data_IF_750932897916
#
_entry.id   IF_750932897916
#
_cell.length_a   1.000
_cell.length_b   1.000
_cell.length_c   1.000
_cell.angle_alpha   90.00
_cell.angle_beta   90.00
_cell.angle_gamma   90.00
#
_symmetry.space_group_name_H-M   'P 1'
#
loop_
_entity.id
_entity.type
_entity.pdbx_description
1 polymer ?
#
# COMPACT_ATOMS: atom_id res chain seq x y z
N UNK A 1 33.64 25.79 -9.34
CA UNK A 1 32.89 27.04 -9.72
C UNK A 1 32.40 27.78 -11.11
N UNK A 2 34.34 28.01 -11.19
CA UNK A 2 34.44 29.38 -12.62
C UNK A 2 34.45 28.29 -13.46
N UNK A 3 35.06 26.80 -13.79
CA UNK A 3 35.13 26.19 -14.59
C UNK A 3 33.85 25.30 -14.88
N UNK A 4 33.07 25.48 -13.85
CA UNK A 4 31.80 24.52 -14.25
C UNK A 4 31.02 25.44 -15.14
N UNK A 5 31.33 26.84 -14.78
CA UNK A 5 30.59 28.27 -15.43
C UNK A 5 30.60 27.54 -16.41
N UNK A 6 31.96 27.63 -17.11
CA UNK A 6 32.43 28.07 -18.52
C UNK A 6 32.05 26.92 -19.63
N UNK A 7 32.09 25.76 -19.03
CA UNK A 7 31.25 24.89 -19.82
C UNK A 7 29.84 24.89 -20.15
N UNK A 8 29.21 25.04 -19.28
CA UNK A 8 27.87 25.68 -19.13
C UNK A 8 27.35 26.97 -20.38
N UNK A 9 28.56 27.76 -21.00
CA UNK A 9 28.29 28.88 -22.35
C UNK A 9 27.89 28.31 -23.22
N UNK A 10 28.26 27.17 -23.88
CA UNK A 10 28.58 26.62 -25.39
C UNK A 10 26.74 25.79 -25.68
N UNK A 11 26.03 25.79 -24.83
CA UNK A 11 24.98 25.28 -24.76
C UNK A 11 23.50 26.19 -25.77
N UNK A 12 23.61 26.35 -26.79
CA UNK A 12 22.48 27.63 -27.07
C UNK A 12 20.99 26.98 -27.62
N UNK A 13 20.21 27.48 -26.98
CA UNK A 13 18.67 27.38 -27.30
C UNK A 13 17.79 25.94 -27.57
N UNK A 14 17.97 25.34 -26.77
CA UNK A 14 16.16 24.95 -26.05
C UNK A 14 16.15 24.17 -24.61
N UNK A 15 17.16 24.00 -23.88
CA UNK A 15 16.84 23.65 -22.61
C UNK A 15 17.19 24.74 -21.28
N UNK A 16 16.72 25.82 -20.78
CA UNK A 16 16.83 26.22 -19.89
C UNK A 16 16.25 26.14 -18.48
N UNK A 17 16.21 24.77 -18.31
CA UNK A 17 15.37 24.77 -16.76
C UNK A 17 16.27 24.17 -15.97
N UNK A 18 16.09 25.09 -15.25
CA UNK A 18 17.07 25.17 -13.66
C UNK A 18 18.01 25.87 -13.91
N UNK A 19 18.83 27.15 -12.51
CA UNK A 19 18.53 26.78 -11.16
C UNK A 19 18.73 27.97 -10.64
N UNK A 20 17.66 27.84 -9.19
CA UNK A 20 17.85 28.77 -7.78
C UNK A 20 19.00 28.21 -7.39
N UNK A 21 19.84 28.60 -6.87
CA UNK A 21 20.53 27.71 -5.72
C UNK A 21 20.27 28.77 -4.30
N UNK A 22 19.60 27.80 -3.85
CA UNK A 22 19.26 28.59 -2.13
C UNK A 22 20.71 28.11 -1.53
N UNK A 23 21.84 28.11 -1.15
CA UNK A 23 22.57 27.74 -0.28
C UNK A 23 22.82 28.32 1.09
N UNK A 24 22.78 27.41 1.78
CA UNK A 24 22.92 27.81 3.67
C UNK A 24 23.77 27.23 3.77
N UNK A 25 25.25 27.20 4.35
CA UNK A 25 26.06 26.55 4.99
C UNK A 25 26.58 27.18 6.52
N UNK A 26 25.82 25.64 7.13
CA UNK A 26 25.94 25.36 8.08
C UNK A 26 25.95 23.77 8.16
N UNK A 27 27.33 23.33 8.35
CA UNK A 27 27.22 21.69 8.61
C UNK A 27 27.53 20.31 7.62
N UNK A 28 27.74 20.54 6.12
CA UNK A 28 28.13 19.77 5.16
C UNK A 28 27.71 19.01 4.25
N UNK A 29 26.48 19.31 4.26
CA UNK A 29 25.52 18.37 3.05
C UNK A 29 24.99 19.16 2.15
N UNK A 30 25.12 18.90 0.88
CA UNK A 30 24.42 19.95 0.02
C UNK A 30 22.82 19.12 -0.61
N UNK A 31 21.76 19.89 -0.06
CA UNK A 31 20.30 19.43 -0.63
C UNK A 31 19.81 20.02 -2.06
N UNK A 32 20.05 19.34 -2.76
CA UNK A 32 18.66 19.48 -3.95
C UNK A 32 17.61 19.54 -3.82
N UNK A 33 16.76 20.37 -4.10
CA UNK A 33 15.26 19.98 -4.83
C UNK A 33 14.74 20.58 -5.69
N UNK A 34 14.71 19.92 -6.84
CA UNK A 34 14.06 20.03 -8.13
C UNK A 34 12.78 20.37 -7.65
N UNK A 35 12.56 21.95 -8.03
CA UNK A 35 11.18 22.42 -8.35
C UNK A 35 11.07 22.86 -9.82
N UNK A 36 9.98 21.91 -10.34
CA UNK A 36 9.19 22.80 -11.96
C UNK A 36 9.51 24.34 -11.53
N UNK A 37 10.41 25.19 -12.42
CA UNK A 37 9.76 26.19 -12.83
C UNK A 37 8.34 26.69 -13.65
N UNK A 38 7.09 26.96 -13.30
CA UNK A 38 6.30 27.03 -13.64
C UNK A 38 6.06 28.92 -14.66
N UNK A 39 5.75 28.81 -15.29
CA UNK A 39 5.96 29.81 -16.20
C UNK A 39 5.61 31.43 -15.39
N UNK A 40 6.26 32.37 -14.44
CA UNK A 40 6.28 33.45 -14.43
C UNK A 40 5.29 34.50 -13.70
N UNK A 41 3.95 33.89 -13.28
CA UNK A 41 2.79 34.22 -12.56
C UNK A 41 3.37 33.83 -10.74
N UNK A 42 3.42 34.48 -10.06
CA UNK A 42 3.16 33.90 -8.63
C UNK A 42 1.93 34.11 -8.55
N UNK A 43 1.19 33.17 -7.76
CA UNK A 43 -0.01 32.76 -7.79
C UNK A 43 -0.51 33.91 -7.13
N UNK A 44 -1.47 34.93 -7.01
CA UNK A 44 -1.97 36.11 -7.03
C UNK A 44 -2.70 35.59 -5.71
N UNK A 45 -2.09 34.98 -4.29
CA UNK A 45 -2.61 34.78 -3.50
C UNK A 45 -1.42 35.16 -2.42
N UNK A 46 -1.46 35.45 -1.06
CA UNK A 46 -0.86 35.47 0.18
C UNK A 46 -0.87 34.30 0.85
N UNK A 47 0.34 33.61 1.52
CA UNK A 47 -0.30 32.63 2.68
C UNK A 47 0.40 33.77 4.08
N UNK A 48 -0.52 33.16 5.01
CA UNK A 48 0.19 34.22 6.32
C UNK A 48 -0.30 33.26 8.01
N UNK A 49 -0.90 33.47 8.87
CA UNK A 49 -0.71 32.75 10.07
C UNK A 49 -1.00 31.54 9.81
N UNK A 50 -0.32 30.38 9.50
CA UNK A 50 0.05 29.48 9.73
C UNK A 50 0.38 28.64 10.43
N UNK A 51 -0.32 28.18 11.22
CA UNK A 51 -0.46 26.90 12.41
C UNK A 51 -0.58 25.18 12.46
N UNK A 52 -0.30 24.40 13.09
CA UNK A 52 -0.45 23.32 13.19
C UNK A 52 -0.38 22.77 14.73
N UNK A 53 -1.44 22.93 15.21
CA UNK A 53 -1.76 22.65 16.52
C UNK A 53 -2.22 20.86 16.71
N UNK A 54 -1.62 20.66 18.01
CA UNK A 54 -1.54 18.96 18.22
C UNK A 54 -2.28 18.73 19.27
N UNK A 55 -3.78 18.46 19.13
CA UNK A 55 -4.54 18.03 20.56
C UNK A 55 -4.50 16.43 20.78
N UNK A 56 -4.41 15.52 21.07
CA UNK A 56 -4.38 14.46 21.30
C UNK A 56 -3.53 13.84 20.08
N UNK A 57 -4.73 12.88 19.85
CA UNK A 57 -4.23 12.16 18.48
C UNK A 57 -4.51 12.70 16.97
N UNK A 58 -5.16 14.24 17.36
CA UNK A 58 -5.43 14.41 16.74
C UNK A 58 -4.73 16.28 16.43
N UNK A 59 -4.21 16.76 15.05
CA UNK A 59 -3.33 17.85 14.68
C UNK A 59 -4.64 18.50 13.89
N UNK A 60 -4.38 19.98 14.34
CA UNK A 60 -5.46 20.88 13.74
C UNK A 60 -4.58 21.99 12.91
N UNK A 61 -4.65 22.11 11.30
CA UNK A 61 -4.09 22.74 10.60
C UNK A 61 -4.49 23.93 10.18
N UNK A 62 -3.75 25.28 10.57
CA UNK A 62 -4.49 26.24 10.38
C UNK A 62 -3.63 27.00 9.13
N UNK A 63 -4.10 27.24 8.19
CA UNK A 63 -3.49 28.47 6.94
C UNK A 63 -4.42 29.40 6.60
N UNK A 64 -3.86 30.53 6.80
CA UNK A 64 -4.90 31.52 5.86
C UNK A 64 -4.39 31.84 4.90
N UNK A 65 -5.51 32.25 3.75
CA UNK A 65 -4.88 32.21 2.62
C UNK A 65 -5.80 33.68 2.23
N UNK A 66 -5.07 34.28 1.83
CA UNK A 66 -5.87 35.88 0.60
C UNK A 66 -5.62 35.96 -0.72
N UNK A 67 -6.64 35.98 -1.27
CA UNK A 67 -6.71 36.18 -2.85
C UNK A 67 -5.69 38.03 -2.90
N UNK A 68 -4.46 38.08 -3.13
CA UNK A 68 -4.43 39.51 -3.56
C UNK A 68 -4.59 39.83 -5.60
N UNK A 69 -4.61 39.20 -6.09
CA UNK A 69 -5.08 39.55 -7.74
C UNK A 69 -6.63 39.87 -7.53
N UNK A 70 -6.48 40.26 -9.01
CA UNK A 70 -8.21 40.71 -9.54
C UNK A 70 -9.23 40.07 -9.87
N UNK A 71 -8.62 38.29 -9.84
CA UNK A 71 -9.90 37.28 -10.10
C UNK A 71 -9.67 36.10 -8.94
N UNK A 72 -11.00 35.62 -9.33
CA UNK A 72 -10.86 34.44 -8.34
C UNK A 72 -10.30 33.18 -8.78
N UNK A 73 -9.65 32.59 -7.44
CA UNK A 73 -8.62 31.56 -8.08
C UNK A 73 -9.13 30.48 -7.20
N UNK A 74 -9.20 28.75 -7.73
CA UNK A 74 -9.38 27.83 -7.40
C UNK A 74 -7.97 27.28 -6.61
N UNK A 75 -8.20 26.45 -5.86
CA UNK A 75 -6.89 26.39 -4.82
C UNK A 75 -7.52 24.51 -4.45
N UNK A 76 -6.05 23.91 -4.28
CA UNK A 76 -5.41 22.53 -3.76
C UNK A 76 -4.68 22.68 -2.34
N UNK A 77 -5.13 21.98 -1.14
CA UNK A 77 -4.29 22.42 -0.36
C UNK A 77 -3.62 20.58 -0.11
N UNK A 78 -2.47 20.39 -0.60
CA UNK A 78 -1.71 19.01 -0.20
C UNK A 78 -0.94 18.90 0.62
N UNK A 79 -0.93 17.86 1.18
CA UNK A 79 0.11 17.83 2.28
C UNK A 79 0.78 16.47 2.31
N UNK A 80 2.40 16.63 1.74
CA UNK A 80 3.84 16.25 1.50
C UNK A 80 4.53 15.79 2.36
N UNK A 81 4.84 15.01 2.85
CA UNK A 81 6.17 14.08 3.41
C UNK A 81 6.23 15.32 5.06
N UNK A 82 7.35 14.30 5.46
CA UNK A 82 7.71 15.33 6.64
C UNK A 82 9.02 15.47 6.33
N UNK A 83 9.87 16.49 6.29
CA UNK A 83 11.18 16.97 6.47
C UNK A 83 11.64 16.96 7.70
N UNK A 84 12.28 15.42 7.38
CA UNK A 84 13.11 15.46 8.70
C UNK A 84 14.67 16.36 8.70
N UNK A 85 14.80 17.49 9.33
CA UNK A 85 15.81 18.05 9.88
C UNK A 85 16.09 16.84 10.90
N UNK A 86 17.36 16.42 10.77
CA UNK A 86 18.12 14.98 11.43
C UNK A 86 18.01 15.39 13.03
N UNK A 87 17.14 14.52 13.68
CA UNK A 87 17.09 13.73 14.71
C UNK A 87 17.84 12.24 14.77
N UNK A 88 18.95 11.92 15.81
CA UNK A 88 19.63 10.84 16.28
C UNK A 88 19.07 9.68 15.33
N UNK A 89 18.75 8.77 14.42
CA UNK A 89 18.36 7.81 14.07
C UNK A 89 18.26 6.63 15.36
N UNK A 90 16.62 6.72 15.62
CA UNK A 90 16.32 5.83 16.92
C UNK A 90 16.02 4.96 15.66
N UNK A 91 16.24 3.24 16.04
CA UNK A 91 16.15 2.15 15.14
C UNK A 91 14.78 1.94 14.97
N UNK A 92 14.16 2.52 15.72
CA UNK A 92 12.62 2.10 15.06
C UNK A 92 11.61 3.26 15.17
N UNK A 93 12.16 4.53 14.87
CA UNK A 93 11.65 5.77 14.13
C UNK A 93 11.28 6.34 15.15
N UNK A 94 10.33 7.23 14.77
CA UNK A 94 9.96 8.38 16.24
C UNK A 94 8.50 7.74 16.36
N UNK A 95 8.00 8.55 17.73
CA UNK A 95 7.16 7.80 18.43
C UNK A 95 7.36 6.53 19.68
N UNK A 96 6.23 6.07 20.80
CA UNK A 96 6.53 5.70 21.82
C UNK A 96 5.81 4.24 21.62
N UNK A 97 5.40 3.83 20.46
CA UNK A 97 5.04 2.59 19.87
C UNK A 97 3.83 2.08 20.17
N UNK A 98 3.04 2.63 21.12
CA UNK A 98 1.33 2.37 21.47
C UNK A 98 0.71 2.74 20.37
N UNK A 99 -0.35 2.19 20.76
CA UNK A 99 -1.62 2.21 19.53
C UNK A 99 -1.88 4.00 18.56
N UNK A 100 -1.98 4.72 19.96
CA UNK A 100 -2.26 6.10 19.67
C UNK A 100 -0.89 7.04 19.36
N UNK A 101 0.19 6.46 19.33
CA UNK A 101 1.61 6.96 19.14
C UNK A 101 2.28 5.84 18.29
N UNK A 102 1.91 5.04 17.57
CA UNK A 102 2.90 4.28 16.96
C UNK A 102 4.28 4.76 16.73
N UNK A 103 5.72 4.05 16.36
CA UNK A 103 6.54 4.05 15.60
C UNK A 103 6.30 4.37 13.95
N UNK A 104 6.84 5.64 13.87
CA UNK A 104 6.76 6.37 12.06
C UNK A 104 8.15 5.27 11.85
N UNK A 105 7.32 4.73 10.45
CA UNK A 105 8.88 4.34 9.59
C UNK A 105 8.90 4.90 8.63
N UNK A 106 10.29 5.45 8.27
CA UNK A 106 10.68 5.91 6.74
C UNK A 106 11.31 5.24 5.99
N UNK A 107 12.25 4.12 7.01
CA UNK A 107 13.20 4.03 6.07
C UNK A 107 12.88 1.98 5.89
N UNK A 108 13.23 1.30 5.24
CA UNK A 108 13.97 0.75 5.17
C UNK A 108 14.70 -0.49 6.24
N UNK A 109 15.94 0.22 6.74
CA UNK A 109 16.34 -0.41 8.31
C UNK A 109 15.45 -0.25 9.23
N UNK A 110 14.62 1.22 9.57
CA UNK A 110 13.55 0.92 10.47
C UNK A 110 13.08 -0.12 10.38
N UNK A 111 12.23 -0.56 9.30
CA UNK A 111 11.53 -1.67 9.32
C UNK A 111 12.14 -3.38 9.22
N UNK A 112 13.40 -3.20 9.24
CA UNK A 112 14.22 -4.28 9.85
C UNK A 112 14.57 -4.50 10.73
N UNK A 113 14.02 -3.12 11.85
CA UNK A 113 14.15 -3.60 13.24
C UNK A 113 13.12 -3.37 13.81
N UNK A 114 11.65 -3.70 13.73
CA UNK A 114 10.77 -4.17 14.11
C UNK A 114 10.75 -5.17 15.14
N UNK A 115 12.27 -6.35 14.73
CA UNK A 115 11.93 -7.57 15.61
C UNK A 115 12.14 -7.15 16.84
N UNK A 116 13.32 -5.94 17.02
CA UNK A 116 13.55 -5.58 18.63
C UNK A 116 12.26 -4.64 20.20
N UNK A 117 11.40 -4.88 19.17
CA UNK A 117 10.15 -4.57 19.78
C UNK A 117 8.72 -5.10 19.34
N UNK A 118 8.74 -6.50 18.92
CA UNK A 118 7.91 -6.99 17.84
C UNK A 118 6.13 -6.98 18.95
N UNK A 119 5.77 -6.29 19.69
CA UNK A 119 4.58 -5.79 20.36
C UNK A 119 3.97 -4.97 20.20
N UNK A 120 5.12 -3.66 19.73
CA UNK A 120 4.55 -2.60 19.63
C UNK A 120 4.01 -2.32 18.39
N UNK A 121 3.18 -1.11 18.27
CA UNK A 121 2.59 -0.48 17.08
C UNK A 121 3.69 0.21 16.33
N UNK A 122 3.55 0.19 15.09
CA UNK A 122 4.23 0.75 13.72
C UNK A 122 3.20 1.17 12.72
N UNK A 123 3.88 2.22 11.85
CA UNK A 123 3.29 2.95 11.12
C UNK A 123 4.10 3.43 9.94
N UNK A 124 3.86 3.45 9.23
CA UNK A 124 4.56 3.91 7.75
C UNK A 124 4.64 5.61 7.62
N UNK A 125 5.44 6.11 7.30
CA UNK A 125 5.05 7.57 7.41
C UNK A 125 5.80 7.55 5.79
N UNK A 126 6.02 7.21 5.03
CA UNK A 126 6.29 7.26 3.44
C UNK A 126 6.52 6.11 2.71
N UNK A 127 6.10 6.07 1.49
CA UNK A 127 7.14 4.95 0.40
C UNK A 127 7.98 4.25 1.40
N UNK A 128 8.54 3.12 0.80
CA UNK A 128 9.61 2.69 0.98
C UNK A 128 10.52 2.26 -0.28
N UNK A 129 11.42 2.46 -1.09
CA UNK A 129 11.98 1.91 -1.29
C UNK A 129 12.70 0.65 -1.10
N UNK A 130 12.56 -0.73 -1.43
CA UNK A 130 13.13 -1.50 -0.53
C UNK A 130 13.99 -2.57 -1.51
N UNK A 131 14.23 -2.25 -2.65
CA UNK A 131 15.34 -2.92 -3.82
C UNK A 131 16.58 -2.98 -3.24
N UNK A 132 17.11 -1.84 -2.51
CA UNK A 132 18.53 -1.77 -1.82
C UNK A 132 19.08 -3.69 -0.84
N UNK A 133 17.53 -4.13 -0.60
CA UNK A 133 17.53 -5.37 0.27
C UNK A 133 18.12 -6.20 -0.44
N UNK A 134 18.18 -6.65 -2.46
CA UNK A 134 18.88 -7.59 -2.98
C UNK A 134 20.26 -7.92 -2.45
N UNK A 135 21.00 -6.78 -1.98
CA UNK A 135 22.70 -6.66 -1.44
C UNK A 135 22.54 -7.20 0.09
N UNK A 136 21.54 -7.17 0.88
CA UNK A 136 21.58 -7.33 2.12
C UNK A 136 22.02 -8.80 2.51
N UNK A 137 22.65 -9.05 3.69
CA UNK A 137 23.06 -10.58 4.28
C UNK A 137 23.88 -11.48 3.31
N UNK A 138 24.70 -10.90 2.71
CA UNK A 138 25.27 -11.54 1.44
C UNK A 138 24.85 -11.59 0.58
N UNK A 139 23.42 -11.21 -0.19
CA UNK A 139 22.96 -11.54 -1.28
C UNK A 139 21.43 -12.25 -0.50
N UNK A 140 21.49 -12.54 0.45
CA UNK A 140 19.50 -13.15 1.07
C UNK A 140 18.66 -12.51 1.07
N UNK A 141 19.02 -11.16 0.70
CA UNK A 141 18.05 -10.34 1.01
C UNK A 141 17.29 -9.69 2.28
N UNK A 142 15.95 -8.83 2.29
CA UNK A 142 15.79 -8.60 3.95
C UNK A 142 15.54 -9.78 4.73
N UNK A 143 15.60 -9.84 6.36
CA UNK A 143 15.30 -10.55 7.03
C UNK A 143 14.15 -10.25 7.77
N UNK A 144 13.00 -12.05 7.25
CA UNK A 144 11.93 -11.66 8.01
C UNK A 144 11.17 -10.97 9.46
N UNK A 145 10.38 -10.80 9.71
CA UNK A 145 10.43 -10.05 11.15
C UNK A 145 9.03 -11.27 11.60
N UNK A 146 10.04 -11.72 12.81
CA UNK A 146 9.60 -12.91 13.52
C UNK A 146 8.44 -12.94 14.61
N UNK A 147 7.66 -13.63 14.38
CA UNK A 147 6.57 -13.72 15.90
C UNK A 147 6.33 -12.11 15.85
N UNK A 148 5.77 -11.52 14.68
CA UNK A 148 5.13 -10.25 15.06
C UNK A 148 3.87 -10.35 16.06
N UNK A 149 3.51 -9.34 17.03
CA UNK A 149 2.35 -9.36 17.73
C UNK A 149 1.65 -7.81 17.78
N UNK A 150 2.50 -7.13 17.38
CA UNK A 150 1.83 -5.54 17.30
C UNK A 150 1.08 -5.02 15.97
N UNK A 151 1.34 -3.77 15.97
CA UNK A 151 0.55 -3.67 14.42
C UNK A 151 1.45 -3.37 13.58
N UNK A 152 1.42 -3.19 12.10
CA UNK A 152 2.25 -2.63 11.38
C UNK A 152 0.65 -1.45 10.60
N UNK A 153 0.68 -0.49 10.72
CA UNK A 153 -0.44 0.14 9.35
C UNK A 153 0.16 1.07 8.08
N UNK A 154 0.44 0.25 7.23
CA UNK A 154 0.73 1.01 5.83
C UNK A 154 0.55 2.49 5.51
N UNK A 155 -0.90 3.03 6.21
CA UNK A 155 -1.74 3.91 5.59
C UNK A 155 -1.37 4.69 4.30
N UNK A 156 -2.05 3.47 3.47
CA UNK A 156 -1.82 3.82 2.13
C UNK A 156 -0.49 3.64 2.03
N UNK A 157 0.44 3.66 2.40
CA UNK A 157 1.61 3.59 1.57
C UNK A 157 2.34 2.02 1.26
N UNK A 158 3.10 2.46 0.17
CA UNK A 158 3.82 1.17 -0.04
C UNK A 158 5.57 1.11 0.01
N UNK A 159 5.88 -0.31 0.13
CA UNK A 159 7.04 -0.69 0.08
C UNK A 159 7.67 -1.63 -0.92
N UNK A 160 7.97 -1.02 -1.87
CA UNK A 160 8.50 -1.36 -3.24
C UNK A 160 10.01 -2.24 -3.57
N UNK A 161 9.61 -3.32 -4.42
CA UNK A 161 11.10 -3.91 -4.46
C UNK A 161 11.54 -4.50 -3.47
N UNK A 162 10.86 -5.55 -2.74
CA UNK A 162 11.79 -6.13 -1.44
C UNK A 162 11.87 -7.77 -1.46
N UNK A 163 13.61 -8.36 -1.80
CA UNK A 163 13.88 -8.68 -1.28
C UNK A 163 13.81 -10.13 -1.14
N UNK A 164 13.48 -10.90 -0.64
CA UNK A 164 13.73 -12.07 0.42
C UNK A 164 14.33 -13.61 -0.52
N UNK A 165 15.41 -14.09 0.17
CA UNK A 165 15.59 -15.35 0.04
C UNK A 165 16.07 -16.10 1.07
N UNK A 166 15.71 -17.06 1.66
CA UNK A 166 15.55 -17.46 3.24
C UNK A 166 15.41 -19.14 2.59
N UNK A 167 15.87 -19.40 3.73
CA UNK A 167 16.20 -21.62 3.77
C UNK A 167 15.36 -21.54 4.99
N UNK A 168 13.69 -21.29 5.29
CA UNK A 168 12.95 -21.11 6.45
C UNK A 168 11.85 -21.96 6.33
N UNK A 169 11.31 -22.05 7.46
CA UNK A 169 9.97 -22.60 7.83
C UNK A 169 8.32 -22.51 6.96
N UNK A 170 8.65 -20.94 7.25
CA UNK A 170 7.62 -19.39 6.94
C UNK A 170 8.64 -18.20 6.67
N UNK A 171 8.24 -18.27 5.30
CA UNK A 171 9.32 -16.54 4.43
C UNK A 171 7.95 -15.73 4.40
N UNK A 172 8.32 -14.60 4.88
CA UNK A 172 7.49 -13.40 4.12
C UNK A 172 8.09 -12.05 4.62
N UNK A 173 7.77 -11.11 4.18
CA UNK A 173 8.01 -9.66 5.01
C UNK A 173 7.78 -9.97 6.68
N UNK A 174 6.80 -10.64 7.31
CA UNK A 174 6.62 -11.34 8.14
C UNK A 174 6.62 -12.73 8.04
N UNK A 175 7.28 -13.34 8.99
CA UNK A 175 7.86 -14.78 9.35
C UNK A 175 6.48 -15.50 9.71
N UNK A 176 6.02 -15.15 10.59
CA UNK A 176 5.32 -15.26 11.45
C UNK A 176 3.95 -13.90 12.29
N UNK A 177 2.84 -14.04 11.88
CA UNK A 177 1.76 -13.20 12.37
C UNK A 177 0.99 -13.70 13.51
N UNK A 178 1.08 -13.31 14.61
CA UNK A 178 0.50 -13.85 15.72
C UNK A 178 -0.90 -13.59 15.71
N UNK A 179 -1.62 -14.21 16.98
CA UNK A 179 -2.51 -13.93 16.93
C UNK A 179 -3.35 -12.53 17.33
N UNK A 180 -2.29 -11.95 18.10
CA UNK A 180 -2.95 -10.49 17.93
C UNK A 180 -2.52 -9.09 17.15
N UNK A 181 -0.85 -9.92 15.92
CA UNK A 181 -0.70 -9.62 15.44
C UNK A 181 -1.94 -8.68 13.93
N UNK A 182 -1.67 -7.39 13.65
CA UNK A 182 -2.31 -6.90 12.33
C UNK A 182 -1.45 -6.13 11.85
N UNK A 183 -1.59 -6.33 10.64
CA UNK A 183 -0.66 -5.76 9.66
C UNK A 183 -2.08 -5.02 8.39
N UNK A 184 -2.16 -4.04 8.10
CA UNK A 184 -3.08 -3.17 7.53
C UNK A 184 -2.79 -1.72 6.36
N UNK A 185 -3.63 -1.41 5.61
CA UNK A 185 -3.56 -0.44 5.19
C UNK A 185 -2.06 -0.41 3.96
N UNK A 186 -1.68 -1.82 3.50
CA UNK A 186 -0.03 -1.42 3.22
C UNK A 186 0.04 -2.40 1.66
N UNK A 187 0.92 -1.68 1.21
CA UNK A 187 0.92 -2.42 -0.32
C UNK A 187 2.19 -2.56 -0.90
N UNK A 188 2.73 -3.77 -0.74
CA UNK A 188 3.91 -4.51 -1.29
C UNK A 188 4.02 -4.66 -2.81
N UNK A 189 5.40 -3.83 -3.40
CA UNK A 189 4.97 -4.13 -4.86
C UNK A 189 6.17 -4.78 -5.08
N UNK A 190 5.89 -5.09 -6.44
CA UNK A 190 6.84 -5.64 -7.31
C UNK A 190 8.10 -6.52 -6.32
N UNK A 191 7.48 -7.34 -4.91
CA UNK A 191 8.13 -8.60 -4.34
C UNK A 191 9.25 -9.32 -5.11
N UNK A 192 10.19 -9.59 -4.32
CA UNK A 192 10.77 -11.46 -4.95
C UNK A 192 11.22 -11.85 -3.89
N UNK A 193 10.26 -12.94 -3.84
CA UNK A 193 10.34 -13.78 -2.81
C UNK A 193 11.01 -15.18 -3.43
N UNK A 194 11.87 -15.62 -2.59
CA UNK A 194 12.97 -17.11 -3.25
C UNK A 194 13.00 -18.10 -1.75
N UNK A 195 12.60 -19.21 -2.25
CA UNK A 195 13.05 -20.49 -1.08
C UNK A 195 14.42 -21.10 -1.59
N UNK A 196 15.83 -21.12 -1.15
CA UNK A 196 16.51 -22.52 -1.59
C UNK A 196 16.79 -23.71 -1.16
N UNK A 197 15.50 -24.00 -0.44
CA UNK A 197 14.68 -25.07 -0.34
C UNK A 197 13.45 -25.68 -0.50
N UNK A 198 13.33 -26.80 0.11
CA UNK A 198 11.73 -27.03 -0.23
C UNK A 198 11.10 -27.03 1.14
N UNK A 199 11.02 -25.67 1.82
CA UNK A 199 10.35 -26.08 2.89
C UNK A 199 8.91 -25.25 2.73
N UNK A 200 8.02 -24.87 3.53
CA UNK A 200 6.48 -25.59 3.64
C UNK A 200 5.73 -24.14 3.05
N UNK A 201 6.05 -23.07 4.12
CA UNK A 201 5.15 -22.05 3.62
C UNK A 201 5.50 -20.92 3.38
N UNK A 202 5.44 -20.01 1.95
CA UNK A 202 5.74 -18.54 1.76
C UNK A 202 4.43 -17.58 1.25
N UNK A 203 4.61 -16.80 2.27
CA UNK A 203 3.57 -15.78 1.91
C UNK A 203 4.91 -14.60 1.30
N UNK A 204 4.35 -13.95 0.78
CA UNK A 204 4.82 -12.54 0.08
C UNK A 204 4.19 -11.63 1.44
N UNK A 205 3.76 -11.49 1.92
CA UNK A 205 3.10 -10.51 3.30
C UNK A 205 4.05 -11.27 4.57
N UNK A 206 3.05 -12.86 4.41
CA UNK A 206 2.95 -13.74 6.04
C UNK A 206 3.01 -15.18 5.58
N UNK A 207 4.25 -15.64 5.86
CA UNK A 207 4.78 -17.05 6.18
C UNK A 207 3.56 -17.59 6.55
N UNK A 208 3.14 -17.85 7.85
CA UNK A 208 2.29 -17.82 8.79
C UNK A 208 1.50 -17.26 9.34
N UNK A 209 0.37 -17.32 9.04
CA UNK A 209 -0.99 -15.76 9.98
C UNK A 209 -1.29 -16.65 11.24
N UNK A 210 -1.61 -16.29 12.26
CA UNK A 210 -2.99 -16.19 12.90
C UNK A 210 -3.38 -15.24 13.24
N UNK A 211 -3.20 -14.04 13.18
CA UNK A 211 -3.41 -12.19 12.92
C UNK A 211 -4.52 -11.58 11.87
N UNK A 212 -4.47 -10.89 12.05
CA UNK A 212 -5.56 -10.13 10.91
C UNK A 212 -5.11 -9.89 9.82
N UNK A 213 -4.49 -9.66 8.44
CA UNK A 213 -3.98 -8.68 7.50
C UNK A 213 -5.61 -7.89 6.44
N UNK A 214 -5.67 -6.51 6.46
CA UNK A 214 -6.89 -5.97 6.33
C UNK A 214 -6.41 -4.54 5.15
N UNK A 215 -6.86 -4.53 3.47
CA UNK A 215 -6.67 -3.77 3.33
C UNK A 215 -5.21 -3.52 2.57
N UNK A 216 -4.67 -4.66 2.57
CA UNK A 216 -3.28 -5.03 2.04
C UNK A 216 -3.52 -5.57 0.41
N UNK A 217 -2.30 -5.19 -0.48
CA UNK A 217 -2.15 -5.86 -1.87
C UNK A 217 -0.71 -5.85 -2.06
N UNK A 218 -0.46 -7.23 -2.83
CA UNK A 218 0.55 -7.79 -2.70
C UNK A 218 0.65 -8.06 -4.33
N UNK A 219 1.97 -7.66 -5.18
CA UNK A 219 2.40 -7.77 -6.68
C UNK A 219 4.04 -7.94 -6.35
N UNK A 220 4.16 -8.91 -7.49
CA UNK A 220 5.47 -9.50 -7.53
C UNK A 220 5.65 -10.65 -8.15
N UNK A 221 6.84 -11.62 -7.41
CA UNK A 221 6.93 -13.01 -7.58
C UNK A 221 7.33 -13.44 -7.10
N UNK A 222 7.06 -15.04 -6.54
CA UNK A 222 7.42 -15.87 -5.42
C UNK A 222 7.63 -17.56 -6.25
N UNK A 223 8.70 -18.08 -5.69
CA UNK A 223 9.62 -19.34 -6.75
C UNK A 223 9.95 -20.44 -5.48
N UNK A 224 10.15 -21.74 -5.93
CA UNK A 224 10.50 -22.32 -5.43
C UNK A 224 9.82 -23.20 -3.57
N UNK A 225 8.77 -22.44 -4.21
CA UNK A 225 7.89 -23.11 -2.48
C UNK A 225 7.03 -24.29 -2.69
N UNK A 226 6.61 -24.71 -1.49
CA UNK A 226 5.91 -25.91 -1.75
C UNK A 226 4.54 -25.32 -1.46
N UNK A 227 4.44 -24.16 -0.67
CA UNK A 227 2.74 -23.83 0.08
C UNK A 227 3.01 -22.47 -0.12
N UNK A 228 2.00 -22.02 -1.06
CA UNK A 228 2.49 -20.39 -1.42
C UNK A 228 1.29 -19.90 -1.32
N UNK A 229 1.13 -18.46 -0.95
CA UNK A 229 0.49 -17.47 -1.27
C UNK A 229 0.90 -16.12 -1.18
N UNK A 230 0.06 -15.37 -2.28
CA UNK A 230 1.17 -13.96 -2.10
C UNK A 230 0.80 -13.17 -1.20
N UNK A 231 -0.32 -13.37 -0.64
CA UNK A 231 -0.44 -12.82 1.18
C UNK A 231 0.14 -13.57 1.96
N UNK A 232 -0.55 -14.94 2.23
CA UNK A 232 0.00 -16.10 3.22
C UNK A 232 0.31 -16.96 2.83
N UNK A 233 1.29 -17.63 3.57
CA UNK A 233 1.53 -19.08 3.00
C UNK A 233 0.78 -19.93 3.72
N UNK A 234 0.14 -20.24 4.63
CA UNK A 234 -0.81 -21.07 6.09
C UNK A 234 -1.81 -20.19 6.39
N UNK A 235 -2.60 -19.89 6.50
CA UNK A 235 -3.64 -19.44 7.55
C UNK A 235 -4.33 -19.88 8.32
N UNK A 236 -3.68 -19.98 9.35
CA UNK A 236 -3.76 -20.38 11.01
C UNK A 236 -4.75 -19.92 11.64
N UNK A 237 -5.90 -20.79 11.87
CA UNK A 237 -6.66 -20.00 13.24
C UNK A 237 -6.40 -19.54 14.81
N UNK A 238 -6.72 -18.31 14.68
CA UNK A 238 -8.07 -18.17 14.19
C UNK A 238 -7.37 -16.13 13.06
N UNK A 239 -6.52 -16.53 12.18
CA UNK A 239 -6.07 -15.91 11.37
C UNK A 239 -7.48 -15.32 10.02
N UNK A 240 -7.12 -14.27 9.63
CA UNK A 240 -8.44 -13.30 8.66
C UNK A 240 -7.43 -12.59 7.88
N UNK A 241 -7.38 -12.77 6.64
CA UNK A 241 -7.56 -11.82 5.57
C UNK A 241 -8.74 -11.26 5.10
N UNK A 242 -8.72 -10.12 5.10
CA UNK A 242 -9.72 -9.38 4.94
C UNK A 242 -9.79 -7.90 3.70
N UNK A 243 -10.53 -8.15 2.43
CA UNK A 243 -10.63 -6.96 1.55
C UNK A 243 -8.79 -6.66 1.16
N UNK A 244 -8.34 -7.86 1.00
CA UNK A 244 -7.34 -8.06 0.24
C UNK A 244 -7.06 -8.39 -1.31
N UNK A 245 -6.31 -8.25 -2.15
CA UNK A 245 -5.65 -8.12 -3.64
C UNK A 245 -4.73 -8.83 -3.63
N UNK A 246 -4.56 -9.14 -5.05
CA UNK A 246 -3.07 -10.02 -5.55
C UNK A 246 -2.66 -9.46 -6.42
N UNK A 247 -1.49 -9.44 -6.76
CA UNK A 247 -1.24 -9.85 -8.51
C UNK A 247 0.20 -10.49 -8.59
N UNK A 248 0.49 -10.46 -10.02
CA UNK A 248 1.84 -11.24 -10.05
C UNK A 248 1.72 -12.94 -10.10
N UNK A 249 2.97 -13.47 -9.64
CA UNK A 249 2.88 -14.85 -10.27
C UNK A 249 3.83 -15.71 -9.53
N UNK A 250 3.39 -16.65 -9.04
CA UNK A 250 3.53 -17.85 -8.34
C UNK A 250 4.17 -18.98 -9.12
N UNK A 251 5.11 -19.53 -8.81
CA UNK A 251 5.83 -20.84 -8.90
C UNK A 251 6.26 -21.46 -7.94
N UNK A 252 5.60 -23.06 -7.92
CA UNK A 252 5.39 -23.80 -7.08
C UNK A 252 5.39 -25.51 -7.72
N UNK A 253 5.23 -25.87 -5.97
CA UNK A 253 5.47 -27.49 -6.31
C UNK A 253 3.94 -28.15 -5.65
N UNK A 254 3.49 -27.50 -4.70
CA UNK A 254 2.45 -28.30 -4.01
C UNK A 254 1.01 -27.27 -3.61
N UNK A 255 1.20 -26.61 -2.61
CA UNK A 255 -0.23 -25.68 -2.29
C UNK A 255 -0.12 -24.34 -2.99
N UNK A 256 -0.54 -24.33 -3.86
CA UNK A 256 -0.92 -22.90 -4.28
C UNK A 256 -1.65 -21.77 -4.67
N UNK A 257 -1.95 -21.03 -3.78
CA UNK A 257 -3.30 -19.36 -4.04
C UNK A 257 -3.10 -18.51 -4.29
N UNK A 258 -3.30 -17.69 -5.93
CA UNK A 258 -3.18 -16.18 -5.43
C UNK A 258 -3.26 -15.47 -3.87
N UNK A 259 -4.30 -15.15 -2.97
CA UNK A 259 -3.95 -14.94 -1.56
C UNK A 259 -3.45 -15.94 -0.51
N UNK A 260 -3.90 -17.20 -0.61
CA UNK A 260 -3.19 -17.75 0.35
C UNK A 260 -3.13 -19.34 -0.12
N UNK A 261 -1.68 -20.43 0.30
CA UNK A 261 -1.58 -21.46 -0.03
C UNK A 261 -2.20 -22.71 0.47
N UNK A 262 -2.39 -22.41 2.09
CA UNK A 262 -3.77 -23.54 2.88
C UNK A 262 -4.19 -22.68 3.70
N UNK A 263 -5.17 -23.18 4.52
CA UNK A 263 -5.85 -22.85 5.21
C UNK A 263 -5.48 -24.05 6.48
N UNK A 264 -5.57 -23.81 8.12
CA UNK A 264 -5.12 -24.95 8.83
C UNK A 264 -6.34 -25.43 9.10
N UNK A 265 -5.95 -26.79 9.74
CA UNK A 265 -6.81 -27.94 9.50
C UNK A 265 -7.90 -27.85 10.61
N UNK A 266 -8.22 -27.31 11.52
CA UNK A 266 -9.13 -26.96 12.22
C UNK A 266 -9.61 -25.62 12.82
N UNK A 267 -11.02 -25.00 13.48
CA UNK A 267 -11.30 -23.89 13.30
C UNK A 267 -11.78 -23.34 12.49
N UNK A 268 -12.09 -21.44 12.04
CA UNK A 268 -12.82 -21.44 11.73
C UNK A 268 -11.12 -19.76 10.82
N UNK A 269 -10.42 -20.13 10.16
CA UNK A 269 -9.50 -18.89 9.52
C UNK A 269 -10.25 -18.62 8.38
N UNK A 270 -10.70 -17.32 7.85
CA UNK A 270 -10.99 -16.39 7.22
C UNK A 270 -10.89 -15.92 5.86
N UNK A 271 -11.07 -16.03 5.00
CA UNK A 271 -10.59 -15.47 3.83
C UNK A 271 -11.52 -14.46 2.91
N UNK A 272 -12.10 -13.22 3.04
CA UNK A 272 -13.03 -12.92 3.05
C UNK A 272 -12.75 -11.65 2.20
N UNK A 273 -13.64 -10.73 1.25
CA UNK A 273 -13.62 -9.69 0.33
C UNK A 273 -12.06 -9.81 -0.32
N UNK A 274 -11.97 -10.85 -1.18
CA UNK A 274 -10.81 -10.64 -1.75
C UNK A 274 -10.71 -11.12 -2.90
N UNK A 275 -9.67 -10.83 -3.53
CA UNK A 275 -9.31 -11.16 -5.32
C UNK A 275 -7.97 -11.51 -5.74
N UNK A 276 -7.77 -12.06 -6.82
CA UNK A 276 -6.58 -12.24 -7.05
C UNK A 276 -6.59 -12.64 -9.00
N UNK A 277 -5.72 -12.13 -9.34
CA UNK A 277 -5.25 -11.67 -10.51
C UNK A 277 -3.89 -12.19 -10.92
N UNK A 278 -3.48 -13.56 -9.99
CA UNK A 278 -1.94 -13.90 -9.83
C UNK A 278 -1.75 -14.98 -10.80
N UNK A 279 -0.93 -15.42 -11.45
CA UNK A 279 -0.80 -16.08 -12.73
C UNK A 279 -0.03 -17.46 -11.25
N UNK A 280 -0.94 -18.40 -11.66
CA UNK A 280 -0.52 -19.62 -11.05
C UNK A 280 0.09 -20.90 -11.84
N UNK A 281 1.93 -20.72 -11.77
CA UNK A 281 2.38 -21.70 -12.75
C UNK A 281 2.75 -23.07 -11.47
N UNK A 282 2.12 -24.14 -10.82
CA UNK A 282 1.97 -25.30 -10.52
C UNK A 282 2.62 -26.48 -11.19
N UNK A 283 3.18 -27.46 -10.64
CA UNK A 283 3.51 -28.67 -11.16
C UNK A 283 3.34 -30.41 -10.73
N UNK A 284 3.00 -30.30 -8.93
CA UNK A 284 2.77 -31.65 -8.59
C UNK A 284 1.35 -31.68 -7.97
N UNK A 285 0.62 -30.52 -7.08
CA UNK A 285 -0.32 -31.07 -6.02
C UNK A 285 -1.30 -29.61 -6.54
N UNK A 286 -2.69 -29.09 -5.65
CA UNK A 286 -3.57 -28.36 -5.71
C UNK A 286 -3.37 -26.97 -5.76
N UNK A 287 -3.65 -26.24 -6.83
CA UNK A 287 -3.48 -24.84 -7.50
C UNK A 287 -4.79 -24.55 -7.48
N UNK A 288 -5.29 -23.10 -6.87
CA UNK A 288 -6.44 -22.64 -6.75
C UNK A 288 -5.79 -21.06 -7.18
N UNK A 289 -6.96 -20.43 -7.97
CA UNK A 289 -6.44 -19.27 -8.19
C UNK A 289 -6.70 -17.98 -7.37
N UNK A 290 -7.18 -18.47 -6.21
CA UNK A 290 -7.30 -17.88 -4.98
C UNK A 290 -6.66 -18.63 -3.85
N UNK A 291 -7.01 -19.74 -3.66
CA UNK A 291 -6.95 -20.82 -2.48
C UNK A 291 -6.17 -21.80 -2.85
N UNK A 292 -5.00 -22.48 -2.73
CA UNK A 292 -4.42 -23.59 -3.21
C UNK A 292 -5.29 -24.84 -2.13
N UNK A 293 -4.99 -24.58 -0.79
CA UNK A 293 -5.73 -25.70 -0.52
C UNK A 293 -7.00 -25.13 0.82
N UNK A 294 -8.24 -25.25 1.09
CA UNK A 294 -9.23 -25.53 1.97
C UNK A 294 -9.20 -26.40 2.71
N UNK A 295 -8.22 -26.52 3.97
CA UNK A 295 -8.96 -27.94 5.10
C UNK A 295 -9.88 -27.67 5.99
N UNK A 296 -10.02 -26.35 6.78
CA UNK A 296 -11.04 -25.64 7.04
C UNK A 296 -11.60 -23.96 7.48
N UNK A 297 -12.64 -23.48 7.65
CA UNK A 297 -12.48 -22.14 7.81
C UNK A 297 -13.58 -21.68 6.76
N UNK A 298 -13.99 -20.35 6.51
CA UNK A 298 -14.88 -20.15 5.25
C UNK A 298 -14.36 -19.08 4.62
N UNK A 299 -14.53 -18.91 3.20
CA UNK A 299 -13.65 -18.33 2.10
C UNK A 299 -15.23 -17.51 1.49
N UNK A 300 -15.48 -16.19 1.51
CA UNK A 300 -16.61 -15.22 1.25
C UNK A 300 -16.73 -14.56 0.31
N UNK A 301 -17.52 -14.20 -0.46
CA UNK A 301 -17.11 -12.67 -1.42
C UNK A 301 -16.13 -12.51 -1.81
N UNK A 302 -15.26 -14.01 -2.31
CA UNK A 302 -13.87 -13.66 -3.55
C UNK A 302 -14.01 -13.82 -4.85
N UNK A 303 -13.14 -13.39 -5.63
CA UNK A 303 -12.54 -14.26 -6.80
C UNK A 303 -11.25 -14.30 -7.27
N UNK A 304 -11.22 -15.19 -7.74
CA UNK A 304 -10.22 -15.08 -8.95
C UNK A 304 -10.05 -14.65 -10.32
N UNK A 305 -9.38 -14.62 -11.26
CA UNK A 305 -9.34 -14.72 -12.44
C UNK A 305 -8.00 -14.87 -13.58
N UNK A 306 -6.79 -14.93 -12.43
CA UNK A 306 -5.67 -15.36 -13.22
C UNK A 306 -5.81 -16.74 -13.49
N UNK A 307 -4.61 -16.96 -15.05
CA UNK A 307 -4.44 -18.40 -14.94
C UNK A 307 -3.64 -19.20 -13.96
N UNK A 308 -4.14 -20.70 -14.31
CA UNK A 308 -4.19 -21.44 -13.48
C UNK A 308 -3.18 -23.09 -13.91
N UNK A 309 -1.56 -23.29 -13.65
CA UNK A 309 -1.46 -24.61 -14.62
C UNK A 309 -1.39 -25.64 -12.98
N UNK A 310 -1.10 -26.66 -13.64
CA UNK A 310 -0.64 -27.72 -12.81
C UNK A 310 -1.93 -29.35 -12.86
N UNK A 311 -1.55 -29.81 -11.87
CA UNK A 311 -2.27 -31.21 -12.19
C UNK A 311 -3.28 -31.19 -11.46
N UNK A 312 -3.61 -31.28 -10.44
CA UNK A 312 -4.94 -30.61 -9.64
C UNK A 312 -4.88 -29.52 -9.68
N UNK A 313 -6.04 -28.66 -10.31
CA UNK A 313 -6.24 -27.27 -10.33
C UNK A 313 -7.56 -26.74 -10.28
N UNK A 314 -8.11 -25.94 -9.37
CA UNK A 314 -9.67 -25.12 -9.78
C UNK A 314 -9.41 -23.87 -9.66
N UNK A 315 -10.27 -23.36 -10.80
CA UNK A 315 -9.88 -21.96 -10.78
C UNK A 315 -10.64 -20.63 -10.03
N UNK A 316 -11.39 -20.94 -8.42
CA UNK A 316 -11.03 -20.45 -7.17
C UNK A 316 -9.75 -21.23 -6.11
N UNK A 317 -10.74 -22.49 -5.89
CA UNK A 317 -10.15 -23.01 -4.98
C UNK A 317 -9.36 -24.50 -5.62
N UNK A 318 -8.43 -24.84 -5.33
CA UNK A 318 -7.37 -26.03 -5.56
C UNK A 318 -7.74 -27.09 -5.28
N UNK A 319 -7.87 -27.23 -4.16
CA UNK A 319 -8.36 -28.67 -2.94
C UNK A 319 -9.71 -28.15 -2.39
N UNK A 320 -10.12 -28.81 -1.60
CA UNK A 320 -10.67 -28.74 -0.43
C UNK A 320 -11.14 -30.51 0.02
N UNK A 321 -10.92 -29.79 2.07
CA UNK A 321 -10.99 -31.15 2.71
C UNK A 321 -12.68 -30.70 3.57
N UNK A 322 -12.77 -29.66 3.78
CA UNK A 322 -13.87 -29.34 4.70
C UNK A 322 -13.64 -27.36 4.56
N UNK A 323 -14.36 -27.24 5.41
CA UNK A 323 -14.41 -25.24 5.47
C UNK A 323 -15.73 -25.19 4.60
N UNK A 324 -16.28 -23.54 4.74
CA UNK A 324 -17.22 -23.39 3.94
C UNK A 324 -16.77 -22.30 3.11
N UNK A 325 -17.42 -22.38 1.29
CA UNK A 325 -17.58 -21.57 0.39
C UNK A 325 -18.51 -21.15 0.06
N UNK A 326 -18.35 -19.58 0.19
CA UNK A 326 -19.68 -18.76 -0.20
C UNK A 326 -19.26 -17.30 -1.16
N UNK A 327 -21.03 -16.95 -2.12
CA UNK A 327 -21.27 -16.00 -3.03
C UNK A 327 -19.90 -15.56 -3.50
N UNK A 328 -18.85 -16.41 -4.02
CA UNK A 328 -17.15 -16.29 -4.18
C UNK A 328 -17.25 -17.07 -5.87
N UNK A 329 -16.43 -16.84 -6.55
CA UNK A 329 -16.55 -16.85 -8.13
C UNK A 329 -14.68 -16.85 -8.94
N UNK A 330 -14.82 -17.36 -9.91
CA UNK A 330 -14.19 -17.82 -10.41
C UNK A 330 -13.99 -17.08 -11.90
N UNK A 331 -13.25 -16.78 -12.76
CA UNK A 331 -13.48 -16.38 -14.35
C UNK A 331 -13.15 -17.39 -15.02
N UNK A 332 -14.15 -18.19 -16.01
CA UNK A 332 -14.08 -19.63 -16.86
C UNK A 332 -12.91 -19.09 -17.96
N UNK A 333 -13.31 -18.18 -18.21
CA UNK A 333 -11.94 -18.04 -19.69
C UNK A 333 -11.01 -16.90 -19.43
N UNK A 334 -10.74 -16.31 -18.37
CA UNK A 334 -9.36 -15.78 -18.16
C UNK A 334 -8.64 -16.64 -17.26
N UNK A 335 -8.93 -17.57 -16.76
CA UNK A 335 -8.45 -18.77 -15.71
C UNK A 335 -7.45 -19.91 -16.81
N UNK A 336 -8.65 -20.06 -17.65
CA UNK A 336 -8.69 -21.00 -18.63
C UNK A 336 -9.39 -22.50 -17.87
N UNK A 337 -10.17 -22.34 -17.01
CA UNK A 337 -10.62 -23.48 -16.04
C UNK A 337 -12.21 -23.37 -15.78
N UNK A 338 -12.64 -24.59 -16.58
CA UNK A 338 -14.23 -24.91 -16.27
C UNK A 338 -14.23 -25.48 -15.13
N UNK A 339 -13.53 -25.74 -13.68
CA UNK A 339 -13.83 -26.48 -12.48
C UNK A 339 -13.35 -26.17 -11.39
N UNK A 340 -13.73 -26.05 -9.95
CA UNK A 340 -12.72 -25.29 -8.99
C UNK A 340 -13.27 -26.69 -8.05
N UNK A 341 -12.57 -26.86 -6.83
CA UNK A 341 -12.96 -27.55 -5.51
C UNK A 341 -13.98 -26.69 -4.31
N UNK A 342 -14.42 -25.27 -4.99
CA UNK A 342 -15.22 -24.58 -4.44
C UNK A 342 -15.43 -23.29 -4.95
N UNK A 343 -16.69 -22.37 -4.81
CA UNK A 343 -16.69 -21.24 -5.68
C UNK A 343 -17.87 -21.49 -6.91
N UNK A 344 -18.35 -20.94 -7.45
CA UNK A 344 -19.12 -21.19 -9.22
C UNK A 344 -18.33 -19.80 -10.42
N UNK A 345 -18.00 -20.66 -10.98
CA UNK A 345 -17.05 -20.29 -12.00
C UNK A 345 -18.48 -19.67 -13.08
N UNK A 346 -18.29 -17.93 -13.77
CA UNK A 346 -18.50 -17.31 -14.24
C UNK A 346 -18.01 -17.02 -15.92
N UNK A 347 -18.75 -16.45 -16.79
CA UNK A 347 -17.92 -15.90 -18.02
C UNK A 347 -17.24 -14.88 -17.62
N UNK A 348 -15.99 -14.27 -18.31
CA UNK A 348 -15.85 -12.33 -18.26
C UNK A 348 -17.03 -11.27 -18.23
N UNK A 349 -18.07 -12.17 -18.95
CA UNK A 349 -19.49 -10.87 -18.78
C UNK A 349 -19.97 -11.04 -17.74
N UNK A 350 -20.33 -12.59 -17.35
CA UNK A 350 -20.99 -12.14 -15.83
C UNK A 350 -20.08 -11.60 -14.91
N UNK A 351 -18.92 -11.95 -14.75
CA UNK A 351 -17.71 -11.16 -13.94
C UNK A 351 -17.19 -9.55 -13.90
N UNK A 352 -18.11 -9.17 -15.05
CA UNK A 352 -18.46 -7.80 -15.47
C UNK A 352 -19.76 -6.96 -14.98
N UNK A 353 -20.56 -8.28 -14.92
CA UNK A 353 -21.94 -7.47 -14.80
C UNK A 353 -22.27 -7.34 -12.96
N UNK A 354 -22.74 -6.12 -12.30
CA UNK A 354 -23.08 -5.79 -11.17
C UNK A 354 -24.12 -6.70 -11.03
N UNK A 355 -24.84 -7.11 -11.26
CA UNK A 355 -26.19 -7.95 -11.04
C UNK A 355 -25.75 -9.31 -10.56
N UNK A 356 -24.69 -10.20 -10.85
CA UNK A 356 -24.01 -11.34 -10.53
C UNK A 356 -23.86 -10.90 -9.25
N UNK A 357 -23.08 -10.33 -8.80
CA UNK A 357 -22.72 -10.08 -7.21
C UNK A 357 -23.66 -9.40 -6.38
N UNK A 358 -24.36 -8.49 -7.00
CA UNK A 358 -25.73 -8.06 -6.25
C UNK A 358 -26.64 -9.42 -5.63
N UNK A 359 -26.73 -10.22 -6.76
CA UNK A 359 -28.17 -11.51 -6.67
C UNK A 359 -27.16 -12.31 -5.33
N UNK A 360 -26.03 -12.25 -5.50
CA UNK A 360 -25.11 -12.85 -4.36
C UNK A 360 -24.66 -12.05 -3.04
N UNK A 361 -25.76 -11.30 -2.76
CA UNK A 361 -25.67 -10.49 -1.67
C UNK A 361 -23.74 -9.70 -1.62
N UNK A 362 -23.19 -9.42 -2.60
CA UNK A 362 -22.08 -9.03 -2.33
C UNK A 362 -22.33 -7.15 -1.85
N UNK A 363 -21.88 -6.32 -0.89
CA UNK A 363 -21.76 -5.10 -0.79
C UNK A 363 -20.79 -4.75 -1.81
N UNK A 364 -21.63 -3.81 -3.08
CA UNK A 364 -21.31 -3.13 -4.20
C UNK A 364 -21.67 -2.51 -4.87
N UNK A 365 -21.48 -1.27 -5.12
CA UNK A 365 -22.49 -0.23 -6.20
C UNK A 365 -21.19 0.04 -7.23
N UNK A 366 -21.87 1.03 -8.23
CA UNK A 366 -21.10 1.65 -9.19
C UNK A 366 -20.95 3.03 -8.82
N UNK A 367 -19.58 3.66 -9.48
CA UNK A 367 -19.22 4.73 -9.23
C UNK A 367 -19.92 6.04 -8.61
N UNK A 368 -21.63 6.03 -9.18
CA UNK A 368 -22.29 7.11 -9.09
C UNK A 368 -23.05 6.98 -7.57
N UNK A 369 -22.79 6.47 -6.84
CA UNK A 369 -23.61 5.95 -5.50
C UNK A 369 -22.74 5.67 -4.17
N UNK A 370 -22.87 6.04 -3.52
CA UNK A 370 -22.55 5.78 -1.67
C UNK A 370 -21.35 5.80 -1.22
N UNK A 371 -20.62 5.65 -0.15
CA UNK A 371 -19.17 5.53 0.41
C UNK A 371 -19.45 4.46 2.01
N UNK A 372 -20.22 3.82 1.65
CA UNK A 372 -20.90 2.54 2.51
C UNK A 372 -20.21 1.10 1.84
N UNK A 373 -19.83 0.95 0.96
CA UNK A 373 -19.77 -0.20 0.25
C UNK A 373 -18.64 -0.44 0.08
N UNK A 374 -18.39 -2.61 0.06
CA UNK A 374 -17.02 -2.76 -0.03
C UNK A 374 -16.51 -2.89 -1.23
N UNK A 375 -17.68 -2.86 -1.89
CA UNK A 375 -16.58 -2.92 -3.56
C UNK A 375 -17.18 -2.22 -4.64
N UNK A 376 -16.69 -1.42 -5.52
CA UNK A 376 -17.37 -0.86 -6.68
C UNK A 376 -16.92 -1.59 -7.79
N UNK A 377 -17.62 -1.48 -8.94
CA UNK A 377 -17.79 -1.38 -10.33
C UNK A 377 -17.69 -0.86 -11.13
N UNK A 378 -16.84 -0.74 -12.63
CA UNK A 378 -17.58 -0.06 -13.66
C UNK A 378 -18.55 -1.16 -14.01
N UNK A 379 -19.33 -1.15 -14.43
CA UNK A 379 -20.33 -1.80 -15.17
C UNK A 379 -20.34 -2.62 -16.37
N UNK A 380 -20.04 -3.46 -16.68
CA UNK A 380 -19.67 -4.35 -18.21
C UNK A 380 -18.59 -3.58 -18.64
N UNK A 381 -17.57 -2.94 -17.52
CA UNK A 381 -16.40 -2.57 -18.73
C UNK A 381 -15.13 -3.27 -17.43
N UNK A 382 -15.25 -3.67 -16.41
CA UNK A 382 -14.71 -3.96 -15.80
C UNK A 382 -14.71 -4.85 -14.11
N UNK A 383 -13.79 -5.91 -13.72
CA UNK A 383 -13.87 -6.17 -12.65
C UNK A 383 -14.39 -5.92 -11.45
N UNK A 384 -15.06 -6.36 -10.04
CA UNK A 384 -15.29 -5.36 -9.12
C UNK A 384 -13.76 -5.47 -8.54
N UNK A 385 -13.78 -4.52 -7.97
CA UNK A 385 -12.62 -3.74 -7.49
C UNK A 385 -13.06 -3.19 -5.87
N UNK A 386 -11.82 -3.33 -4.72
CA UNK A 386 -12.11 -3.02 -3.34
C UNK A 386 -12.07 -1.72 -3.05
N UNK A 387 -13.09 -0.80 -2.57
CA UNK A 387 -13.37 0.71 -2.26
C UNK A 387 -12.15 1.76 -1.87
N UNK A 388 -11.68 0.72 -0.80
CA UNK A 388 -10.21 1.78 -0.49
C UNK A 388 -8.97 1.21 -1.58
N UNK A 389 -9.10 0.92 -2.61
CA UNK A 389 -8.33 0.67 -3.84
C UNK A 389 -8.12 2.20 -4.84
N UNK A 390 -9.17 2.81 -4.37
CA UNK A 390 -9.29 4.03 -5.10
C UNK A 390 -8.44 5.16 -4.23
N UNK A 391 -8.11 5.14 -2.65
CA UNK A 391 -7.66 6.32 -2.09
C UNK A 391 -6.10 5.96 -2.72
N UNK A 392 -5.59 6.48 -3.74
CA UNK A 392 -4.47 6.74 -4.30
C UNK A 392 -3.60 7.03 -3.10
N UNK A 393 -2.28 6.27 -3.13
CA UNK A 393 -1.42 6.58 -2.52
C UNK A 393 -0.67 7.98 -3.06
N UNK A 394 -1.25 9.15 -2.12
CA UNK A 394 -0.99 10.16 -2.93
C UNK A 394 -0.98 11.41 -1.34
N UNK A 395 -0.17 12.29 -1.55
CA UNK A 395 -0.17 12.98 -0.43
C UNK A 395 -1.94 13.58 -0.33
N UNK A 396 -2.51 13.64 1.11
CA UNK A 396 -3.31 13.79 1.63
C UNK A 396 -3.71 15.40 1.10
N UNK A 397 -4.95 15.06 0.57
CA UNK A 397 -5.95 16.41 -0.75
C UNK A 397 -6.31 17.13 0.75
N UNK A 398 -6.49 17.76 1.69
CA UNK A 398 -7.72 18.24 2.66
C UNK A 398 -8.62 18.68 2.10
N UNK A 399 -8.42 19.99 1.14
CA UNK A 399 -9.96 20.41 0.88
C UNK A 399 -9.40 21.46 -0.34
N UNK A 400 -10.44 21.54 -1.33
CA UNK A 400 -10.62 22.29 -2.58
C UNK A 400 -11.52 23.61 -2.27
N UNK A 401 -11.05 24.38 -2.93
CA UNK A 401 -11.92 25.91 -2.78
C UNK A 401 -11.88 26.78 -3.60
N UNK A 402 -12.50 27.80 -3.46
CA UNK A 402 -12.42 29.09 -4.58
C UNK A 402 -12.69 30.49 -3.76
N UNK A 403 -11.14 31.01 -3.78
CA UNK A 403 -11.25 32.35 -3.06
C UNK A 403 -11.70 33.44 -3.61
N UNK A 404 -12.30 34.54 -3.81
CA UNK A 404 -12.28 35.99 -4.65
C UNK A 404 -11.45 37.08 -3.80
N UNK A 405 -11.34 37.92 -4.72
CA UNK A 405 -10.60 38.71 -4.73
C UNK A 405 -10.73 39.64 -3.31
N UNK A 406 -9.91 40.09 -2.51
CA UNK A 406 -9.43 40.39 -1.35
C UNK A 406 -9.89 39.81 -0.17
N UNK A 407 -10.69 38.75 -0.58
CA UNK A 407 -11.10 37.50 0.71
C UNK A 407 -9.84 36.58 1.25
N UNK A 408 -9.84 36.43 2.81
CA UNK A 408 -9.40 35.68 3.67
C UNK A 408 -9.99 34.52 3.48
N UNK A 409 -9.29 33.11 4.11
CA UNK A 409 -10.11 32.09 4.30
C UNK A 409 -9.53 31.39 5.23
N UNK A 410 -9.51 30.99 6.15
CA UNK A 410 -8.76 29.96 7.25
C UNK A 410 -9.29 28.44 6.92
N UNK A 411 -8.32 27.58 6.02
CA UNK A 411 -8.58 26.12 6.67
C UNK A 411 -8.30 25.61 7.35
N UNK A 412 -8.68 25.27 8.36
CA UNK A 412 -8.68 23.68 9.39
C UNK A 412 -8.75 22.69 8.79
N UNK A 413 -8.13 21.90 9.09
CA UNK A 413 -8.26 20.10 8.56
C UNK A 413 -7.96 19.60 10.09
N UNK A 414 -8.76 18.23 10.38
CA UNK A 414 -8.11 17.66 11.46
C UNK A 414 -6.90 16.73 10.59
N UNK A 415 -5.86 16.28 10.78
CA UNK A 415 -5.03 15.27 10.01
C UNK A 415 -4.50 14.53 11.32
N UNK A 416 -4.34 13.07 11.01
CA UNK A 416 -3.89 12.47 11.87
C UNK A 416 -1.92 11.96 11.68
N UNK A 417 -1.07 11.85 12.49
CA UNK A 417 0.22 11.36 12.46
C UNK A 417 0.81 12.51 12.20
N UNK A 418 0.57 13.50 12.71
CA UNK A 418 1.64 15.17 12.70
C UNK A 418 2.15 14.91 14.32
N UNK A 419 3.55 14.94 14.29
CA UNK A 419 4.11 14.86 15.64
C UNK A 419 4.47 16.19 16.25
N UNK A 420 4.16 16.66 17.39
CA UNK A 420 4.70 17.88 17.70
C UNK A 420 6.49 18.46 18.15
N UNK A 421 6.65 19.70 17.24
CA UNK A 421 8.17 19.83 17.20
C UNK A 421 8.84 19.33 15.90
N UNK A 422 8.17 18.64 14.69
CA UNK A 422 8.28 18.30 13.61
C UNK A 422 8.24 19.29 12.45
N UNK A 423 8.94 19.58 11.58
CA UNK A 423 8.58 20.08 10.29
C UNK A 423 7.91 19.35 9.22
N UNK A 424 6.57 20.40 9.07
CA UNK A 424 6.38 19.28 7.72
C UNK A 424 6.10 20.57 6.75
N UNK A 425 5.88 19.94 5.08
CA UNK A 425 5.67 20.97 3.84
C UNK A 425 4.33 20.76 3.79
N UNK A 426 3.58 21.93 3.59
CA UNK A 426 2.15 22.37 3.30
C UNK A 426 1.93 22.88 1.86
N UNK A 427 1.84 22.01 0.80
CA UNK A 427 1.77 22.78 -0.68
C UNK A 427 0.33 23.03 -1.14
N UNK A 428 0.12 24.19 -1.13
CA UNK A 428 -1.08 25.17 -1.55
C UNK A 428 -0.85 24.91 -3.20
N UNK A 429 -1.50 24.39 -4.05
CA UNK A 429 -1.71 24.56 -5.50
C UNK A 429 -2.38 25.61 -6.05
N UNK A 430 -2.03 26.14 -6.98
CA UNK A 430 -3.51 27.21 -7.21
C UNK A 430 -3.99 26.55 -8.82
N UNK A 431 -5.18 26.56 -8.93
CA UNK A 431 -6.11 25.51 -10.25
C UNK A 431 -6.35 26.71 -11.11
N UNK A 432 -6.46 26.69 -12.62
CA UNK A 432 -7.50 27.54 -13.56
C UNK A 432 -7.61 26.54 -14.32
N UNK A 433 -9.57 26.53 -14.41
CA UNK A 433 -9.99 25.06 -15.10
C UNK A 433 -9.46 24.30 -14.48
N UNK A 434 -9.00 23.63 -13.26
CA UNK A 434 -8.66 22.25 -12.90
C UNK A 434 -7.45 21.86 -13.22
N UNK A 435 -6.03 22.53 -13.64
CA UNK A 435 -5.30 22.55 -14.15
C UNK A 435 -4.27 23.15 -13.19
N UNK A 436 -3.19 22.99 -12.68
CA UNK A 436 -2.53 23.69 -11.42
C UNK A 436 -1.37 24.44 -12.53
N UNK A 437 -1.79 25.72 -12.50
CA UNK A 437 -1.22 27.14 -12.33
C UNK A 437 -0.11 27.54 -11.53
N UNK A 438 0.02 27.12 -10.37
CA UNK A 438 1.20 27.75 -9.44
C UNK A 438 1.05 27.10 -8.24
N UNK A 439 2.11 26.94 -7.15
CA UNK A 439 1.83 26.49 -6.30
C UNK A 439 3.08 27.49 -5.50
N UNK A 440 2.40 27.25 -4.12
CA UNK A 440 3.46 27.35 -2.47
C UNK A 440 3.74 26.64 -1.89
N UNK A 441 4.70 26.32 -1.57
CA UNK A 441 5.09 25.51 -0.01
C UNK A 441 5.73 26.27 0.96
N UNK A 442 4.73 25.86 2.32
CA UNK A 442 4.86 26.57 3.78
C UNK A 442 5.93 25.53 4.18
N UNK A 443 7.02 25.82 5.40
CA UNK A 443 7.05 25.10 6.13
C UNK A 443 6.05 25.10 7.66
N UNK A 444 5.55 24.79 8.25
CA UNK A 444 4.99 24.88 9.23
C UNK A 444 5.69 23.64 10.62
N UNK A 445 6.32 24.36 11.68
CA UNK A 445 6.48 23.68 12.93
C UNK A 445 5.47 23.08 13.72
N UNK A 446 4.89 21.65 13.58
CA UNK A 446 4.05 21.29 14.68
C UNK A 446 4.11 21.65 16.17
N UNK A 447 3.22 22.45 16.73
CA UNK A 447 3.04 22.56 18.61
C UNK A 447 1.96 22.26 18.89
N UNK A 448 2.56 21.65 20.52
CA UNK A 448 1.31 20.99 21.07
C UNK A 448 0.91 22.23 21.65
#
# INVERSE_FOLDING_TARGET
MKQILKNLRGISSLIAALVLIAATVAGGTLIFSVIPKFSNSTPDFEISNTEILVVGSNAFIDVNIKNTGSTPVSFEIIFPEVIIGEKKEESSGPGSGTPDDPYIITTIQQLQAIPANSTAHYALGCDIDASVTENWNNGLGFNPIFNFQGSLDGRGHKIVGIYINRTANNIGLFSTLASTGVVKNLRLENIRVYSASGYLRIGGLVGSCSGKIVNCCVSGTISNGLIIGLIVGALETPGVVENCFTYGTIIGNQSLGGIAGLTGNSGNPTIINCYSHATILGSLYSCGGLLGRLNAGYVGFCYSTGPVTGQEKGGLIGSRSSGTVENSFWDKETSGLTTSAGGVGKTTSEMKDINTFLESGWSIATLSEHTNETWYIDNGNDYPRLWWEREKSGPLTLKTGVIVPGQSISVSSQVQGIVSGQKYSVIIRALEDGRVVGAKTILITAHS
#
